data_IF_408738126823
#
_entry.id   IF_408738126823
#
_cell.length_a   1.000
_cell.length_b   1.000
_cell.length_c   1.000
_cell.angle_alpha   90.00
_cell.angle_beta   90.00
_cell.angle_gamma   90.00
#
_symmetry.space_group_name_H-M   'P 1'
#
loop_
_entity.id
_entity.type
_entity.pdbx_description
1 polymer ?
#
# COMPACT_ATOMS: atom_id res chain seq x y z
N UNK A 1 -20.32 15.49 5.46
CA UNK A 1 -19.45 14.78 4.32
C UNK A 1 -17.67 15.73 4.65
N UNK A 2 -17.02 14.51 4.54
CA UNK A 2 -15.53 14.93 5.05
C UNK A 2 -14.98 15.22 4.00
N UNK A 3 -14.22 16.58 3.87
CA UNK A 3 -13.82 17.33 2.49
C UNK A 3 -12.66 16.74 2.44
N UNK A 4 -12.10 15.71 1.38
CA UNK A 4 -11.01 14.63 0.93
C UNK A 4 -9.76 16.41 1.11
N UNK A 5 -8.67 15.81 1.60
CA UNK A 5 -7.53 17.06 1.14
C UNK A 5 -6.71 15.57 0.42
N UNK A 6 -6.62 16.23 -0.94
CA UNK A 6 -5.88 15.56 -1.94
C UNK A 6 -4.30 15.45 -1.32
N UNK A 7 -3.34 14.73 -1.88
CA UNK A 7 -2.09 14.51 -1.86
C UNK A 7 -1.35 14.70 -0.37
N UNK A 8 -1.12 13.60 0.49
CA UNK A 8 -0.84 13.55 1.73
C UNK A 8 0.29 13.45 1.84
N UNK A 9 1.28 12.97 0.80
CA UNK A 9 2.55 12.76 1.22
C UNK A 9 3.67 13.98 0.39
N UNK A 10 4.36 14.41 0.46
CA UNK A 10 5.59 15.24 -0.13
C UNK A 10 4.75 15.09 -2.12
N UNK A 11 5.03 13.45 -2.18
CA UNK A 11 4.80 13.53 -3.43
C UNK A 11 3.38 13.65 -4.52
N UNK A 12 2.77 13.33 -3.53
CA UNK A 12 1.04 13.92 -3.86
C UNK A 12 0.63 15.28 -3.77
N UNK A 13 1.34 16.58 -2.52
CA UNK A 13 1.18 17.84 -2.58
C UNK A 13 1.86 18.07 -3.90
N UNK A 14 3.16 17.71 -4.05
CA UNK A 14 3.89 18.41 -5.65
C UNK A 14 3.41 17.84 -6.93
N UNK A 15 2.75 17.08 -6.68
CA UNK A 15 1.64 16.67 -8.29
C UNK A 15 0.60 17.69 -8.72
N UNK A 16 0.14 17.81 -7.02
CA UNK A 16 -1.16 18.91 -7.05
C UNK A 16 -0.28 19.73 -7.24
N UNK A 17 0.54 21.03 -6.94
CA UNK A 17 1.21 22.12 -6.92
C UNK A 17 1.84 21.93 -8.53
N UNK A 18 1.95 21.28 -8.73
CA UNK A 18 2.83 21.40 -10.37
C UNK A 18 1.22 21.57 -11.72
N UNK A 19 0.37 20.52 -11.32
CA UNK A 19 -1.04 20.90 -12.09
C UNK A 19 -1.83 22.30 -11.94
N UNK A 20 -1.35 23.19 -10.30
CA UNK A 20 -1.97 24.49 -9.95
C UNK A 20 -0.68 25.40 -10.92
N UNK A 21 0.43 24.96 -10.80
CA UNK A 21 0.97 25.83 -11.55
C UNK A 21 0.36 25.94 -12.78
N UNK A 22 -0.12 25.01 -13.59
CA UNK A 22 -0.17 25.25 -15.20
C UNK A 22 -1.63 25.37 -15.38
N UNK A 23 -2.68 25.46 -14.71
CA UNK A 23 -3.66 25.51 -14.60
C UNK A 23 -4.32 27.48 -14.59
N UNK A 24 -4.21 28.13 -15.68
CA UNK A 24 -4.07 29.09 -16.06
C UNK A 24 -5.69 29.92 -15.84
N UNK A 25 -6.61 28.67 -16.27
CA UNK A 25 -7.88 28.76 -16.47
C UNK A 25 -8.68 28.67 -15.08
N UNK A 26 -7.91 28.26 -13.73
CA UNK A 26 -8.62 27.91 -12.37
C UNK A 26 -10.31 26.17 -12.74
N UNK A 27 -9.65 25.35 -13.75
CA UNK A 27 -10.50 24.30 -14.51
C UNK A 27 -10.51 23.27 -13.24
N UNK A 28 -9.12 23.17 -12.64
CA UNK A 28 -8.77 22.04 -11.92
C UNK A 28 -9.39 22.11 -10.16
N UNK A 29 -10.39 23.15 -9.69
CA UNK A 29 -11.14 23.33 -8.58
C UNK A 29 -12.66 22.48 -8.95
N UNK A 30 -12.78 22.43 -10.04
CA UNK A 30 -14.09 22.39 -10.92
C UNK A 30 -14.49 20.66 -10.32
N UNK A 31 -12.98 20.10 -10.54
CA UNK A 31 -13.28 18.44 -10.24
C UNK A 31 -13.65 18.12 -9.09
N UNK A 32 -13.05 19.24 -8.23
CA UNK A 32 -12.82 18.59 -6.44
C UNK A 32 -14.41 18.04 -6.03
N UNK A 33 -15.56 19.02 -6.30
CA UNK A 33 -16.81 18.20 -6.26
C UNK A 33 -16.69 16.51 -6.34
N UNK A 34 -16.54 16.40 -7.87
CA UNK A 34 -16.75 15.08 -7.90
C UNK A 34 -15.58 13.97 -7.76
N UNK A 35 -14.40 14.21 -6.91
CA UNK A 35 -13.48 13.72 -6.33
C UNK A 35 -13.73 13.68 -4.90
N UNK A 36 -14.38 14.30 -4.18
CA UNK A 36 -14.94 14.14 -2.93
C UNK A 36 -16.35 12.97 -2.62
N UNK A 37 -17.31 13.51 -3.95
CA UNK A 37 -18.61 12.87 -3.91
C UNK A 37 -18.11 11.06 -4.30
N UNK A 38 -17.03 10.84 -3.78
CA UNK A 38 -16.60 9.42 -4.68
C UNK A 38 -17.41 9.09 -6.43
N UNK A 39 -17.42 10.34 -7.67
CA UNK A 39 -17.65 10.13 -8.17
C UNK A 39 -16.68 9.02 -9.22
N UNK A 40 -15.48 9.06 -9.13
CA UNK A 40 -14.52 8.20 -9.95
C UNK A 40 -14.82 7.06 -9.25
N UNK A 41 -15.10 6.22 -10.11
CA UNK A 41 -15.90 4.84 -9.75
C UNK A 41 -14.57 3.59 -9.95
N UNK A 42 -13.82 4.10 -10.70
CA UNK A 42 -11.89 2.91 -11.09
C UNK A 42 -10.99 3.86 -11.48
N UNK A 43 -10.24 3.96 -11.10
CA UNK A 43 -8.89 3.79 -11.85
C UNK A 43 -7.49 2.76 -11.66
N UNK A 44 -7.02 3.12 -12.42
CA UNK A 44 -5.98 2.07 -13.20
C UNK A 44 -4.61 3.11 -13.51
N UNK A 45 -3.83 2.06 -12.84
CA UNK A 45 -2.62 2.83 -13.82
C UNK A 45 -1.79 1.84 -13.84
N UNK A 46 -0.92 1.70 -15.19
CA UNK A 46 -0.36 0.77 -15.55
C UNK A 46 -0.11 0.99 -17.13
N UNK A 47 1.56 1.26 -17.65
CA UNK A 47 1.75 0.58 -18.84
C UNK A 47 1.82 2.46 -19.59
N UNK A 48 2.38 3.26 -18.75
CA UNK A 48 2.76 4.54 -18.95
C UNK A 48 1.18 5.51 -18.99
N UNK A 49 0.07 4.85 -19.00
CA UNK A 49 -1.59 5.42 -18.78
C UNK A 49 -2.36 5.29 -17.69
N UNK A 50 -3.20 6.15 -17.55
CA UNK A 50 -4.21 6.31 -16.37
C UNK A 50 -5.49 6.14 -17.02
N UNK A 51 -6.01 5.13 -17.07
CA UNK A 51 -7.31 4.65 -16.79
C UNK A 51 -8.68 4.78 -16.19
N UNK A 52 -9.73 5.71 -16.41
CA UNK A 52 -10.37 5.72 -14.73
C UNK A 52 -11.86 6.05 -15.68
N UNK A 53 -12.94 5.79 -14.80
CA UNK A 53 -14.73 5.66 -14.91
C UNK A 53 -14.81 6.93 -13.84
N UNK A 54 -15.98 7.83 -14.68
CA UNK A 54 -15.86 8.84 -13.31
C UNK A 54 -17.65 8.67 -13.70
N UNK A 55 -18.33 8.70 -12.99
CA UNK A 55 -19.78 8.71 -13.17
C UNK A 55 -20.16 10.37 -13.08
N UNK A 56 -21.08 10.55 -14.09
CA UNK A 56 -21.76 12.20 -13.91
C UNK A 56 -23.08 11.85 -14.38
N UNK A 57 -23.80 12.61 -15.42
CA UNK A 57 -24.71 13.27 -15.20
C UNK A 57 -25.46 12.01 -16.22
N UNK A 58 -24.63 11.36 -17.21
CA UNK A 58 -25.38 10.18 -17.89
C UNK A 58 -25.04 8.80 -17.20
N UNK A 59 -26.24 7.92 -17.34
CA UNK A 59 -26.44 6.42 -16.86
C UNK A 59 -24.86 5.68 -17.09
N UNK A 60 -24.55 5.77 -18.03
CA UNK A 60 -22.97 5.21 -17.53
C UNK A 60 -22.02 6.13 -17.07
N UNK A 61 -20.82 5.76 -16.61
CA UNK A 61 -19.31 6.39 -16.47
C UNK A 61 -18.80 7.02 -17.56
N UNK A 62 -18.35 8.40 -17.81
CA UNK A 62 -17.63 8.52 -18.49
C UNK A 62 -16.32 7.79 -18.37
N UNK A 63 -15.52 7.33 -20.14
CA UNK A 63 -14.81 6.99 -19.75
C UNK A 63 -13.33 8.21 -19.69
N UNK A 64 -12.30 8.16 -19.27
CA UNK A 64 -11.15 8.63 -19.25
C UNK A 64 -9.61 7.90 -19.42
N UNK A 65 -8.74 9.00 -20.19
CA UNK A 65 -7.68 8.55 -20.61
C UNK A 65 -6.62 9.28 -20.36
N UNK A 66 -5.44 9.13 -19.45
CA UNK A 66 -4.41 10.31 -19.36
C UNK A 66 -2.69 9.77 -19.83
N UNK A 67 -2.21 10.07 -20.46
CA UNK A 67 -1.03 9.89 -20.47
C UNK A 67 -0.11 11.35 -20.09
N UNK A 68 0.95 11.14 -19.74
CA UNK A 68 2.34 12.35 -19.89
C UNK A 68 3.12 11.73 -21.02
N UNK A 69 3.78 12.83 -20.97
CA UNK A 69 4.98 12.83 -22.51
C UNK A 69 5.80 11.61 -21.72
N UNK A 70 6.54 10.92 -22.32
CA UNK A 70 7.53 9.89 -21.96
C UNK A 70 8.59 10.83 -22.08
N UNK A 71 9.79 10.37 -21.18
CA UNK A 71 10.93 10.72 -21.58
C UNK A 71 11.96 10.50 -22.72
N UNK A 72 12.81 11.16 -23.24
CA UNK A 72 13.22 11.11 -24.39
C UNK A 72 14.33 10.00 -24.07
N UNK A 73 15.31 8.86 -24.81
CA UNK A 73 15.79 8.54 -24.70
C UNK A 73 17.48 8.76 -23.80
N UNK A 74 17.41 9.98 -24.39
CA UNK A 74 18.72 10.64 -24.10
C UNK A 74 18.20 11.18 -22.18
N UNK A 75 17.09 11.55 -21.93
CA UNK A 75 16.42 11.94 -20.76
C UNK A 75 16.53 10.71 -20.00
N UNK A 76 16.36 9.33 -20.73
CA UNK A 76 16.15 7.80 -19.52
C UNK A 76 17.57 8.19 -19.41
N UNK A 77 18.20 8.07 -19.74
CA UNK A 77 19.97 7.92 -19.70
C UNK A 77 20.57 8.88 -18.92
N UNK A 78 19.97 10.09 -19.15
CA UNK A 78 20.74 11.07 -17.88
C UNK A 78 19.84 10.89 -16.62
N UNK A 79 18.93 10.37 -16.22
CA UNK A 79 18.14 10.16 -14.98
C UNK A 79 18.88 8.80 -14.78
N UNK A 80 19.32 7.97 -15.32
CA UNK A 80 20.10 6.89 -14.98
C UNK A 80 21.30 6.84 -13.79
N UNK A 81 22.18 8.14 -15.06
CA UNK A 81 23.63 8.25 -14.78
C UNK A 81 23.44 9.09 -13.46
N UNK A 82 22.54 9.90 -13.55
CA UNK A 82 22.12 10.92 -12.28
C UNK A 82 22.18 9.80 -11.10
N UNK A 83 21.29 8.97 -11.36
CA UNK A 83 21.11 8.36 -9.98
C UNK A 83 22.45 7.11 -9.37
N UNK A 84 23.46 6.97 -10.66
CA UNK A 84 24.62 5.96 -10.56
C UNK A 84 25.50 6.90 -9.94
N UNK A 85 25.58 8.07 -10.60
CA UNK A 85 26.60 9.27 -9.65
C UNK A 85 26.25 9.50 -8.46
N UNK A 86 25.13 9.24 -7.79
CA UNK A 86 24.41 9.99 -6.52
C UNK A 86 24.33 8.71 -5.34
N UNK A 87 25.60 8.32 -4.67
CA UNK A 87 25.03 7.33 -3.63
C UNK A 87 24.10 7.22 -2.45
N UNK A 88 23.66 8.34 -1.92
CA UNK A 88 22.57 8.85 -1.30
C UNK A 88 21.31 8.58 -2.24
N UNK A 89 21.02 8.90 -3.83
CA UNK A 89 19.71 8.76 -4.02
C UNK A 89 19.48 7.45 -4.70
N UNK A 90 20.87 6.38 -5.33
CA UNK A 90 21.06 5.08 -5.15
C UNK A 90 20.64 4.47 -4.06
N UNK A 91 21.14 4.61 -2.71
CA UNK A 91 20.22 3.59 -1.00
C UNK A 91 19.14 3.65 -0.89
N UNK A 92 18.54 4.97 -1.27
CA UNK A 92 17.16 5.31 -0.75
C UNK A 92 16.66 4.39 -2.16
N UNK A 93 16.85 4.34 -3.35
CA UNK A 93 16.36 3.81 -4.36
C UNK A 93 16.24 1.86 -3.99
N UNK A 94 17.47 1.72 -3.87
CA UNK A 94 17.52 0.51 -3.29
C UNK A 94 16.74 -0.26 -2.09
N UNK A 95 16.39 0.79 -1.15
CA UNK A 95 15.15 0.16 0.10
C UNK A 95 13.90 0.61 -0.90
N UNK A 96 13.68 0.72 -2.16
CA UNK A 96 12.42 1.14 -2.96
C UNK A 96 11.62 2.56 -2.64
N UNK A 97 12.02 3.48 -2.11
CA UNK A 97 12.05 4.75 -1.48
C UNK A 97 12.32 5.44 -2.66
N UNK A 98 11.42 6.78 -3.28
CA UNK A 98 11.60 7.52 -4.11
C UNK A 98 11.95 8.92 -3.35
N UNK A 99 13.39 9.18 -3.29
CA UNK A 99 13.68 10.55 -2.64
C UNK A 99 12.92 12.29 -2.83
N UNK A 100 12.62 12.50 -2.13
CA UNK A 100 12.37 14.11 -1.87
C UNK A 100 13.23 14.55 -2.50
N UNK A 101 14.39 14.66 -2.88
CA UNK A 101 15.51 15.24 -3.15
C UNK A 101 15.47 15.18 -4.90
N UNK A 102 15.07 13.67 -5.22
CA UNK A 102 15.25 13.68 -7.03
C UNK A 102 15.11 14.78 -7.88
N UNK A 103 13.56 15.10 -7.61
CA UNK A 103 13.11 15.91 -8.77
C UNK A 103 13.86 17.36 -8.64
N UNK A 104 14.56 17.66 -7.85
CA UNK A 104 15.71 19.09 -7.52
C UNK A 104 16.40 18.90 -8.19
N UNK A 105 17.36 17.55 -7.89
CA UNK A 105 18.88 17.55 -8.53
C UNK A 105 18.14 16.80 -10.39
N UNK A 106 17.24 16.32 -10.53
CA UNK A 106 16.98 16.44 -11.75
C UNK A 106 16.73 17.74 -12.75
N UNK A 107 16.03 18.51 -12.03
CA UNK A 107 15.50 19.85 -12.89
C UNK A 107 17.46 20.71 -13.00
N UNK A 108 18.33 20.55 -11.97
CA UNK A 108 19.51 21.17 -12.23
C UNK A 108 20.41 20.58 -13.78
N UNK A 109 19.85 19.43 -13.83
CA UNK A 109 20.39 18.75 -15.70
C UNK A 109 19.20 19.26 -16.50
N UNK A 110 17.80 19.93 -15.93
CA UNK A 110 17.12 20.61 -17.26
C UNK A 110 15.96 19.20 -17.27
N UNK A 111 16.10 17.80 -16.62
CA UNK A 111 15.04 17.08 -16.28
C UNK A 111 13.80 17.52 -15.67
N UNK A 112 12.86 17.32 -16.28
CA UNK A 112 11.60 17.98 -15.43
C UNK A 112 10.50 16.70 -15.03
N UNK A 113 10.42 15.91 -14.10
CA UNK A 113 9.44 15.26 -13.62
C UNK A 113 8.05 15.15 -13.89
N UNK A 114 7.48 16.19 -13.16
CA UNK A 114 6.26 17.08 -13.21
C UNK A 114 6.19 17.76 -14.69
N UNK A 115 5.26 17.44 -15.12
CA UNK A 115 4.48 17.90 -16.21
C UNK A 115 4.31 19.80 -16.21
N UNK A 116 5.24 20.63 -16.87
CA UNK A 116 5.09 22.05 -16.62
C UNK A 116 4.40 22.79 -17.58
N UNK A 117 3.42 22.14 -18.70
CA UNK A 117 2.61 22.60 -19.43
C UNK A 117 1.28 21.37 -19.34
N UNK A 118 -0.11 21.79 -19.74
CA UNK A 118 -1.07 21.09 -20.44
C UNK A 118 -0.63 20.25 -21.89
N UNK A 119 0.01 20.81 -22.65
CA UNK A 119 0.38 19.81 -23.87
C UNK A 119 1.51 18.96 -23.68
N UNK A 120 1.86 18.71 -22.11
CA UNK A 120 2.59 17.11 -21.78
C UNK A 120 1.96 16.31 -21.48
N UNK A 121 0.57 16.29 -20.93
CA UNK A 121 -0.58 15.62 -20.74
C UNK A 121 -1.48 15.66 -21.61
N UNK A 122 -1.28 14.45 -22.30
CA UNK A 122 -2.19 13.70 -23.66
C UNK A 122 -3.67 13.19 -22.33
N UNK A 123 -4.59 13.82 -22.71
CA UNK A 123 -5.81 13.67 -21.34
C UNK A 123 -7.28 13.63 -22.80
N UNK A 124 -7.79 12.71 -22.58
CA UNK A 124 -9.15 12.19 -23.56
C UNK A 124 -10.19 12.01 -21.93
N UNK A 125 -11.43 12.30 -22.41
CA UNK A 125 -12.36 12.28 -21.94
C UNK A 125 -13.82 12.08 -22.38
N UNK A 126 -14.49 10.92 -22.35
CA UNK A 126 -16.11 10.77 -23.35
C UNK A 126 -16.96 11.56 -23.02
N UNK A 127 -16.83 12.98 -22.52
CA UNK A 127 -17.57 13.67 -21.87
C UNK A 127 -17.71 15.09 -23.36
N UNK A 128 -19.19 15.58 -23.58
CA UNK A 128 -19.21 16.45 -24.14
C UNK A 128 -18.16 17.97 -24.11
N UNK A 129 -17.53 17.81 -22.84
CA UNK A 129 -16.79 19.13 -22.41
C UNK A 129 -15.50 18.23 -23.23
N UNK A 130 -14.68 19.60 -24.11
CA UNK A 130 -13.48 19.04 -25.14
C UNK A 130 -12.52 19.95 -24.67
N UNK A 131 -12.53 20.93 -23.04
CA UNK A 131 -11.59 21.11 -22.75
C UNK A 131 -10.65 20.11 -21.86
N UNK A 132 -9.20 20.31 -21.61
CA UNK A 132 -8.51 20.11 -20.77
C UNK A 132 -7.54 21.08 -19.52
N UNK A 133 -8.29 20.57 -18.20
CA UNK A 133 -9.36 19.83 -17.96
C UNK A 133 -10.55 19.78 -17.68
N UNK A 134 -12.01 19.23 -18.58
CA UNK A 134 -13.05 19.25 -18.45
C UNK A 134 -12.78 19.01 -16.78
N UNK A 135 -13.93 18.88 -15.92
CA UNK A 135 -14.55 18.75 -14.71
C UNK A 135 -14.29 17.01 -13.95
N UNK A 136 -14.50 16.23 -15.24
CA UNK A 136 -14.17 14.70 -15.17
C UNK A 136 -12.72 14.71 -15.01
N UNK A 137 -12.09 15.07 -16.05
CA UNK A 137 -10.27 14.95 -16.03
C UNK A 137 -9.77 15.55 -14.32
N UNK A 138 -10.40 16.69 -14.31
CA UNK A 138 -10.16 17.52 -13.12
C UNK A 138 -10.20 16.40 -11.73
N UNK A 139 -11.30 15.92 -11.93
CA UNK A 139 -11.69 15.19 -10.83
C UNK A 139 -10.26 13.70 -10.69
N UNK A 140 -9.77 12.98 -11.59
CA UNK A 140 -9.78 12.32 -11.64
C UNK A 140 -7.49 12.47 -11.39
N UNK A 141 -7.10 14.08 -11.80
CA UNK A 141 -5.76 14.36 -11.51
C UNK A 141 -5.72 14.43 -9.84
N UNK A 142 -7.02 14.71 -8.91
CA UNK A 142 -6.67 14.89 -7.73
C UNK A 142 -6.98 13.82 -7.17
N UNK A 143 -7.96 12.40 -7.74
CA UNK A 143 -7.29 11.31 -6.98
C UNK A 143 -6.39 10.77 -7.34
N UNK A 144 -5.91 10.81 -8.33
CA UNK A 144 -4.17 10.72 -8.85
C UNK A 144 -3.18 10.98 -7.99
N UNK A 145 -3.31 12.11 -6.88
CA UNK A 145 -2.47 12.23 -6.26
C UNK A 145 -2.04 11.46 -4.99
N UNK A 146 -3.82 10.72 -4.77
CA UNK A 146 -3.84 9.52 -3.59
C UNK A 146 -3.31 8.04 -3.87
N UNK A 147 -3.23 7.93 -5.54
CA UNK A 147 -2.39 6.92 -5.96
C UNK A 147 -1.14 6.97 -5.98
N UNK A 148 -0.52 8.56 -6.39
CA UNK A 148 0.59 8.75 -6.19
C UNK A 148 1.60 8.60 -4.46
N UNK A 149 0.43 9.05 -3.90
CA UNK A 149 0.69 8.84 -2.34
C UNK A 149 1.22 7.50 -1.66
N UNK A 150 0.75 6.57 -2.56
CA UNK A 150 0.27 5.17 -2.20
C UNK A 150 1.94 4.55 -3.26
N UNK A 151 2.07 5.00 -4.65
CA UNK A 151 3.38 4.39 -5.22
C UNK A 151 3.40 5.80 -5.74
N UNK A 152 4.60 6.86 -5.68
CA UNK A 152 5.37 7.43 -6.38
C UNK A 152 5.78 7.39 -7.41
N UNK A 153 6.47 6.27 -7.81
CA UNK A 153 7.09 5.40 -8.61
C UNK A 153 5.96 5.72 -9.86
N UNK A 154 4.70 5.61 -9.84
CA UNK A 154 3.97 5.60 -10.74
C UNK A 154 4.25 7.48 -12.17
N UNK A 155 4.68 8.28 -11.33
CA UNK A 155 5.36 9.45 -12.08
C UNK A 155 6.29 8.93 -12.85
N UNK A 156 7.18 8.05 -12.61
CA UNK A 156 8.14 7.77 -13.74
C UNK A 156 7.73 6.58 -14.60
N UNK A 157 6.71 5.47 -14.61
CA UNK A 157 6.00 5.08 -15.31
C UNK A 157 4.61 5.75 -15.94
N UNK A 158 4.58 6.89 -15.64
CA UNK A 158 3.92 7.74 -16.57
C UNK A 158 4.68 8.28 -17.46
N UNK A 159 5.94 8.75 -17.24
CA UNK A 159 6.72 8.94 -18.03
C UNK A 159 7.97 8.69 -19.04
N UNK A 160 7.24 6.86 -18.49
CA UNK A 160 7.72 5.41 -19.58
C UNK A 160 9.23 5.02 -18.55
N UNK A 161 9.13 5.13 -17.20
CA UNK A 161 10.69 4.66 -16.91
C UNK A 161 9.80 3.96 -15.64
N UNK A 162 10.15 2.33 -15.98
CA UNK A 162 9.85 1.56 -14.63
C UNK A 162 10.48 1.27 -14.14
N UNK A 163 10.03 0.90 -12.75
CA UNK A 163 10.45 1.28 -11.22
C UNK A 163 11.83 0.03 -11.27
N UNK A 164 11.56 -1.05 -12.17
CA UNK A 164 12.93 -2.04 -12.38
C UNK A 164 14.04 -1.30 -13.03
N UNK A 165 13.81 -0.30 -13.95
CA UNK A 165 14.88 -0.02 -14.23
C UNK A 165 15.90 1.74 -13.64
N UNK A 166 14.95 1.55 -12.46
CA UNK A 166 15.57 2.80 -11.63
C UNK A 166 15.89 1.93 -10.72
N UNK A 167 15.67 1.30 -9.73
CA UNK A 167 16.17 -0.08 -9.24
C UNK A 167 18.07 -0.86 -9.64
N UNK A 168 17.45 -0.99 -11.01
CA UNK A 168 18.94 -1.17 -11.68
C UNK A 168 19.91 -0.17 -11.76
N UNK A 169 19.32 0.96 -12.22
CA UNK A 169 20.46 2.69 -12.17
C UNK A 169 20.59 2.41 -10.89
N UNK A 170 20.16 1.83 -9.85
CA UNK A 170 20.76 2.45 -8.09
C UNK A 170 21.85 0.99 -8.27
N UNK A 171 22.32 0.40 -8.80
CA UNK A 171 23.08 -0.85 -8.77
C UNK A 171 22.17 -2.38 -8.21
N UNK A 172 21.12 -2.40 -7.97
CA UNK A 172 20.20 -3.08 -7.49
C UNK A 172 19.78 -3.81 -8.76
N UNK A 173 20.76 -4.03 -9.54
CA UNK A 173 20.28 -5.21 -11.41
C UNK A 173 20.32 -6.64 -10.36
N UNK A 174 19.32 -7.11 -10.91
CA UNK A 174 19.34 -8.75 -10.18
C UNK A 174 20.45 -9.44 -10.08
N UNK A 175 21.53 -9.93 -8.93
CA UNK A 175 22.01 -10.45 -8.65
C UNK A 175 21.25 -11.64 -9.00
N UNK A 176 22.36 -12.61 -10.33
CA UNK A 176 21.69 -13.63 -11.18
C UNK A 176 20.16 -14.41 -10.47
N UNK A 177 19.17 -14.20 -11.36
CA UNK A 177 18.03 -14.95 -11.20
C UNK A 177 18.29 -16.45 -10.97
N UNK A 178 18.68 -16.20 -9.32
CA UNK A 178 18.04 -17.44 -8.54
C UNK A 178 16.78 -17.89 -9.27
N UNK A 179 16.58 -18.63 -9.66
CA UNK A 179 14.63 -18.97 -10.41
C UNK A 179 13.94 -19.10 -9.10
N UNK A 180 13.47 -17.73 -9.35
CA UNK A 180 12.03 -17.95 -8.25
C UNK A 180 10.97 -18.22 -8.56
N UNK A 181 11.70 -20.11 -8.69
CA UNK A 181 10.75 -21.12 -9.49
C UNK A 181 9.70 -21.14 -8.10
N UNK A 182 8.24 -21.23 -9.20
CA UNK A 182 7.13 -20.82 -8.21
C UNK A 182 7.35 -22.94 -7.65
N UNK A 183 7.44 -22.88 -6.27
CA UNK A 183 7.18 -24.33 -6.19
C UNK A 183 5.60 -24.91 -5.70
N UNK A 184 4.99 -25.31 -6.42
CA UNK A 184 3.40 -25.99 -5.42
C UNK A 184 3.65 -26.19 -3.88
N UNK A 185 2.82 -26.02 -3.40
CA UNK A 185 3.14 -26.05 -1.49
C UNK A 185 3.22 -27.80 -1.46
N UNK A 186 3.01 -28.84 -2.27
CA UNK A 186 2.89 -30.33 -2.43
C UNK A 186 4.54 -30.47 -2.78
N UNK A 187 5.33 -29.49 -3.34
CA UNK A 187 6.73 -29.63 -3.72
C UNK A 187 7.06 -29.28 -2.78
N UNK A 188 6.99 -28.13 -1.72
CA UNK A 188 7.84 -27.05 -1.13
C UNK A 188 8.65 -28.24 0.57
N UNK A 189 9.88 -28.21 0.35
CA UNK A 189 10.14 -28.85 1.05
C UNK A 189 10.77 -27.48 2.26
N UNK A 190 9.94 -27.78 3.76
CA UNK A 190 10.16 -27.18 4.21
C UNK A 190 11.83 -27.52 4.88
N UNK A 191 12.79 -26.84 4.94
CA UNK A 191 13.49 -26.83 6.31
C UNK A 191 13.29 -26.66 7.27
N UNK A 192 12.77 -27.35 8.22
CA UNK A 192 12.69 -27.27 9.70
C UNK A 192 13.84 -26.35 10.57
N UNK A 193 13.49 -25.20 10.06
CA UNK A 193 14.63 -24.66 10.93
C UNK A 193 14.52 -24.96 12.42
N UNK A 194 15.73 -24.95 13.26
CA UNK A 194 15.61 -25.58 14.52
C UNK A 194 14.26 -24.82 15.08
N UNK A 195 13.48 -25.11 16.12
CA UNK A 195 12.27 -24.40 16.99
C UNK A 195 13.32 -23.70 17.57
N UNK A 196 13.41 -22.22 16.86
CA UNK A 196 13.52 -20.85 17.18
C UNK A 196 12.57 -21.04 17.57
N UNK A 197 12.70 -20.68 19.14
CA UNK A 197 11.06 -20.72 19.65
C UNK A 197 10.63 -19.03 19.43
N UNK A 198 9.86 -18.90 18.49
CA UNK A 198 9.35 -17.38 18.34
C UNK A 198 8.29 -17.26 19.07
N UNK A 199 8.93 -16.83 20.21
CA UNK A 199 8.13 -16.09 20.93
C UNK A 199 7.44 -15.03 21.22
N UNK A 200 6.28 -14.76 20.60
CA UNK A 200 5.96 -13.34 20.91
C UNK A 200 6.49 -12.30 22.31
N UNK A 201 6.82 -13.15 23.24
CA UNK A 201 7.54 -12.59 24.28
C UNK A 201 8.94 -12.52 23.99
N UNK A 202 9.49 -13.14 23.25
CA UNK A 202 10.79 -12.62 22.68
C UNK A 202 11.19 -11.53 22.10
N UNK A 203 9.77 -10.79 21.48
CA UNK A 203 9.75 -9.49 20.79
C UNK A 203 9.42 -8.63 21.70
N UNK A 204 8.70 -9.11 22.98
CA UNK A 204 8.58 -8.22 23.43
C UNK A 204 9.95 -8.01 24.83
N UNK A 205 10.39 -8.59 24.94
CA UNK A 205 12.06 -8.60 25.88
C UNK A 205 12.61 -8.45 24.94
N UNK A 206 12.80 -7.90 23.91
CA UNK A 206 13.64 -6.68 22.67
C UNK A 206 13.27 -5.93 22.38
N UNK A 207 12.83 -4.70 23.19
CA UNK A 207 11.96 -3.51 23.10
C UNK A 207 13.01 -2.42 21.87
N UNK A 208 14.41 -3.07 21.98
CA UNK A 208 15.34 -2.26 20.42
C UNK A 208 14.91 -2.81 18.99
N UNK A 209 14.67 -4.04 19.38
CA UNK A 209 13.95 -4.45 18.25
C UNK A 209 12.77 -4.01 17.43
N UNK A 210 12.02 -4.37 18.33
CA UNK A 210 10.57 -3.50 18.54
C UNK A 210 10.67 -1.87 17.33
N UNK A 211 11.38 -0.92 18.52
CA UNK A 211 11.99 0.29 17.91
C UNK A 211 12.67 0.35 16.71
N UNK A 212 13.02 -0.86 16.04
CA UNK A 212 13.43 -0.75 14.82
C UNK A 212 12.64 -0.99 13.80
N UNK A 213 12.04 -2.30 14.16
CA UNK A 213 10.84 -2.76 13.24
C UNK A 213 9.52 -1.18 12.88
N UNK A 214 9.35 -0.70 14.25
CA UNK A 214 8.26 0.11 13.95
C UNK A 214 8.96 1.46 13.43
N UNK A 215 10.56 1.88 13.53
CA UNK A 215 10.95 2.87 12.65
C UNK A 215 11.17 2.85 11.16
N UNK A 216 10.12 1.50 10.46
CA UNK A 216 10.19 1.08 8.92
C UNK A 216 8.68 1.46 8.80
N UNK A 217 8.16 1.77 9.69
CA UNK A 217 6.61 2.16 9.74
C UNK A 217 6.79 3.57 9.78
N UNK A 218 5.79 4.55 8.73
CA UNK A 218 5.56 5.89 9.08
C UNK A 218 4.64 5.96 9.79
N UNK A 219 4.39 7.43 10.84
CA UNK A 219 3.66 7.89 11.70
C UNK A 219 2.10 8.01 11.21
N UNK A 220 1.91 7.84 9.65
CA UNK A 220 0.36 7.85 9.20
C UNK A 220 -0.01 7.50 7.85
N UNK A 221 0.44 5.81 7.76
CA UNK A 221 0.09 5.07 6.60
C UNK A 221 -1.25 5.49 6.09
N UNK A 222 -1.43 5.79 4.63
CA UNK A 222 -2.37 6.30 4.20
C UNK A 222 -3.87 5.45 4.26
N UNK A 223 -3.64 3.89 4.75
CA UNK A 223 -5.06 2.80 4.68
C UNK A 223 -5.09 3.71 6.32
N UNK A 224 -4.99 4.65 7.21
CA UNK A 224 -5.61 5.22 8.33
C UNK A 224 -5.34 6.47 8.49
N UNK A 225 -6.32 6.82 8.10
CA UNK A 225 -7.09 8.86 7.86
C UNK A 225 -7.30 9.35 9.58
N UNK A 226 -7.33 8.90 10.41
CA UNK A 226 -7.19 9.21 11.64
C UNK A 226 -6.29 9.64 12.77
N UNK A 227 -5.52 9.70 14.07
CA UNK A 227 -4.55 9.45 14.00
C UNK A 227 -2.86 8.90 13.84
N UNK A 228 -1.91 9.36 14.51
CA UNK A 228 -0.99 8.40 14.23
C UNK A 228 -0.74 7.01 14.58
N UNK A 229 -1.19 6.40 13.61
CA UNK A 229 -1.08 4.87 13.39
C UNK A 229 0.09 4.08 14.27
N UNK A 230 1.43 4.51 14.37
CA UNK A 230 2.69 3.85 14.74
C UNK A 230 2.47 4.40 16.26
N UNK A 231 1.93 5.51 16.46
CA UNK A 231 1.80 5.08 17.81
C UNK A 231 0.29 4.47 18.47
N UNK A 232 -0.10 4.20 17.40
CA UNK A 232 -1.78 3.38 18.00
C UNK A 232 -1.10 2.16 17.67
N UNK A 233 -0.33 1.60 16.87
CA UNK A 233 0.41 -0.07 16.89
C UNK A 233 1.75 -0.15 18.08
N UNK A 234 2.09 0.80 18.54
CA UNK A 234 3.33 0.35 19.85
C UNK A 234 2.46 0.59 20.85
N UNK A 235 1.62 1.70 21.23
CA UNK A 235 0.61 1.55 22.32
C UNK A 235 -0.32 0.18 22.55
N UNK A 236 -0.92 -0.57 21.00
CA UNK A 236 -1.48 -2.31 21.37
C UNK A 236 -0.40 -3.25 21.60
N UNK A 237 1.00 -2.92 21.04
CA UNK A 237 1.99 -4.12 21.38
C UNK A 237 2.72 -3.56 22.42
N UNK A 238 2.57 -2.48 23.28
CA UNK A 238 2.88 -2.61 24.77
C UNK A 238 1.56 -2.69 25.59
N UNK A 239 0.33 -3.13 25.54
CA UNK A 239 -0.23 -3.49 26.34
C UNK A 239 -0.78 -5.02 25.88
N UNK A 240 -0.28 -5.38 24.66
CA UNK A 240 0.02 -6.89 24.97
C UNK A 240 1.43 -7.69 25.48
N UNK A 241 2.33 -6.45 25.30
CA UNK A 241 3.49 -7.27 25.88
C UNK A 241 3.04 -7.43 27.60
N UNK A 242 2.58 -6.58 28.17
CA UNK A 242 2.07 -6.23 29.49
C UNK A 242 1.17 -7.38 30.50
N UNK A 243 0.42 -7.40 29.29
CA UNK A 243 -0.45 -8.60 29.64
C UNK A 243 0.28 -9.93 29.11
N UNK A 244 0.98 -10.52 28.42
CA UNK A 244 2.44 -11.08 28.37
C UNK A 244 2.59 -11.85 29.66
N UNK A 245 3.47 -10.36 30.09
CA UNK A 245 4.24 -10.44 31.48
C UNK A 245 3.56 -10.74 32.88
N UNK A 246 2.00 -10.40 32.51
CA UNK A 246 1.52 -10.44 34.07
C UNK A 246 0.62 -12.02 34.08
N UNK A 247 0.97 -12.89 32.72
CA UNK A 247 0.00 -13.49 32.63
C UNK A 247 -1.36 -13.41 32.70
N UNK A 248 -1.99 -12.46 31.99
CA UNK A 248 -3.24 -11.87 32.54
C UNK A 248 -4.15 -12.03 31.24
N UNK A 249 -5.67 -12.25 30.70
CA UNK A 249 -6.45 -12.17 29.61
C UNK A 249 -6.54 -10.55 29.16
N UNK A 250 -6.20 -9.95 28.24
CA UNK A 250 -6.18 -8.96 27.57
C UNK A 250 -7.96 -8.71 27.67
N UNK A 251 -8.59 -7.39 28.23
CA UNK A 251 -10.33 -7.25 28.17
C UNK A 251 -10.36 -6.88 27.27
N UNK A 252 -11.19 -7.40 26.11
CA UNK A 252 -11.96 -6.78 24.93
C UNK A 252 -11.69 -5.24 24.64
N UNK A 253 -12.04 -4.49 25.51
CA UNK A 253 -11.74 -2.92 25.46
C UNK A 253 -10.59 -2.61 25.31
N UNK A 254 -9.39 -3.12 25.52
CA UNK A 254 -8.33 -2.90 25.89
C UNK A 254 -7.54 -1.99 24.13
N UNK A 255 -7.93 -2.30 22.72
CA UNK A 255 -7.65 -2.16 21.81
C UNK A 255 -8.90 -1.82 20.93
N UNK A 256 -9.30 -0.64 21.69
CA UNK A 256 -10.68 -0.36 20.79
C UNK A 256 -10.76 0.87 19.64
N UNK A 257 -9.39 0.82 19.06
CA UNK A 257 -9.15 1.31 18.27
C UNK A 257 -8.56 0.59 16.76
N UNK A 258 -8.73 -0.51 17.02
CA UNK A 258 -8.38 -2.17 16.52
C UNK A 258 -9.62 -2.57 15.93
N UNK A 259 -10.70 -2.74 17.00
CA UNK A 259 -12.07 -2.80 16.37
C UNK A 259 -12.72 -2.33 15.52
N UNK A 260 -12.32 -0.82 15.02
CA UNK A 260 -12.90 0.32 14.07
C UNK A 260 -11.55 -0.55 12.76
N UNK A 261 -10.85 -1.46 12.77
CA UNK A 261 -10.10 -1.56 11.69
C UNK A 261 -10.67 -2.42 10.75
N UNK A 262 -11.01 -2.73 9.99
CA UNK A 262 -11.62 -3.76 9.02
C UNK A 262 -11.10 -4.99 9.10
N UNK A 263 -10.04 -5.36 10.31
CA UNK A 263 -8.83 -6.32 10.48
C UNK A 263 -9.66 -7.26 11.62
N UNK A 264 -9.42 -8.32 11.05
CA UNK A 264 -10.03 -9.55 11.95
C UNK A 264 -8.82 -10.50 12.54
N UNK A 265 -8.44 -10.98 13.59
CA UNK A 265 -7.55 -11.45 14.52
C UNK A 265 -8.48 -12.93 14.64
N UNK A 266 -8.03 -13.55 14.16
CA UNK A 266 -8.14 -15.15 14.43
C UNK A 266 -7.12 -15.93 15.42
N UNK A 267 -7.65 -16.82 16.15
CA UNK A 267 -6.67 -17.31 17.15
C UNK A 267 -6.13 -18.82 16.96
N UNK A 268 -5.62 -19.26 16.90
CA UNK A 268 -5.03 -20.87 17.26
C UNK A 268 -5.69 -21.42 18.37
N UNK A 269 -5.58 -22.82 18.89
CA UNK A 269 -6.52 -23.24 19.36
C UNK A 269 -5.87 -23.44 20.80
N UNK A 270 -4.50 -22.85 21.14
CA UNK A 270 -4.40 -22.81 22.53
C UNK A 270 -4.66 -21.23 23.15
N UNK A 271 -5.46 -20.71 22.26
CA UNK A 271 -6.46 -18.90 22.82
C UNK A 271 -5.07 -18.10 22.42
N UNK A 272 -5.43 -16.75 23.20
CA UNK A 272 -4.84 -15.41 22.99
C UNK A 272 -3.56 -15.48 22.67
N UNK A 273 -3.24 -14.70 21.75
CA UNK A 273 -2.02 -14.47 20.81
C UNK A 273 -0.39 -14.35 22.03
N UNK A 274 -0.81 -14.08 23.43
CA UNK A 274 0.17 -13.91 24.60
C UNK A 274 0.74 -14.78 24.53
N UNK A 275 0.47 -16.02 24.47
CA UNK A 275 0.53 -17.73 24.58
C UNK A 275 0.69 -18.61 23.53
N UNK A 276 0.54 -18.47 22.53
CA UNK A 276 0.79 -18.87 21.31
C UNK A 276 0.83 -18.12 19.94
N UNK A 277 1.63 -18.78 19.47
CA UNK A 277 2.27 -18.05 18.04
C UNK A 277 1.13 -18.23 16.97
N UNK A 278 -0.15 -18.52 16.91
CA UNK A 278 -0.62 -18.87 16.05
C UNK A 278 -2.01 -18.10 15.47
N UNK A 279 -1.61 -16.71 15.47
CA UNK A 279 -2.56 -15.19 14.83
C UNK A 279 -2.41 -15.03 13.60
N UNK A 280 -3.89 -15.42 12.73
CA UNK A 280 -3.76 -14.96 11.21
C UNK A 280 -4.67 -13.70 10.92
N UNK A 281 -4.43 -12.86 10.58
CA UNK A 281 -4.68 -11.42 10.15
C UNK A 281 -6.23 -11.54 8.81
N UNK A 282 -6.93 -11.42 8.38
CA UNK A 282 -7.53 -11.12 7.46
C UNK A 282 -8.31 -9.63 7.19
N UNK A 283 -8.09 -9.10 6.10
CA UNK A 283 -9.23 -8.13 5.80
C UNK A 283 -10.92 -8.79 5.49
N UNK A 284 -11.56 -7.92 5.87
CA UNK A 284 -12.84 -8.11 6.14
C UNK A 284 -13.40 -8.23 5.14
N UNK A 285 -12.89 -7.83 4.12
CA UNK A 285 -13.55 -7.70 2.52
C UNK A 285 -12.52 -9.30 1.40
N UNK A 286 -11.80 -9.76 1.90
CA UNK A 286 -11.05 -10.59 0.93
C UNK A 286 -11.80 -11.96 1.31
N UNK A 287 -12.75 -12.51 2.37
CA UNK A 287 -13.24 -13.66 2.51
C UNK A 287 -14.35 -13.91 1.87
N UNK A 288 -15.36 -13.24 1.71
CA UNK A 288 -17.07 -13.08 1.78
C UNK A 288 -17.97 -13.80 2.76
N UNK A 289 -17.41 -14.46 3.89
CA UNK A 289 -17.80 -15.15 4.58
C UNK A 289 -18.03 -15.13 6.14
N UNK A 290 -19.33 -15.85 6.02
CA UNK A 290 -19.65 -15.88 7.08
C UNK A 290 -19.67 -16.47 8.17
N UNK A 291 -18.65 -15.51 8.90
CA UNK A 291 -17.92 -16.83 10.04
C UNK A 291 -19.11 -17.00 11.36
N UNK A 292 -20.84 -16.31 11.15
CA UNK A 292 -21.69 -16.83 12.33
C UNK A 292 -22.28 -18.11 11.75
N UNK A 293 -21.49 -19.18 10.55
CA UNK A 293 -22.09 -19.78 9.80
C UNK A 293 -21.86 -21.16 10.58
N UNK A 294 -21.92 -22.17 11.96
CA UNK A 294 -21.06 -23.04 12.45
C UNK A 294 -21.46 -23.92 12.08
N UNK A 295 -21.01 -24.16 11.05
CA UNK A 295 -21.26 -25.51 9.99
C UNK A 295 -20.18 -25.24 9.19
N UNK A 296 -19.90 -24.43 8.82
CA UNK A 296 -18.06 -24.04 7.96
C UNK A 296 -17.39 -24.98 8.44
N UNK A 297 -16.57 -25.67 7.69
CA UNK A 297 -14.97 -26.13 8.05
C UNK A 297 -14.35 -25.57 6.81
N UNK A 298 -13.26 -24.84 7.58
CA UNK A 298 -12.42 -24.03 6.73
C UNK A 298 -10.80 -24.96 6.75
N UNK A 299 -10.21 -24.52 5.16
CA UNK A 299 -8.98 -24.96 5.34
C UNK A 299 -7.63 -23.96 6.13
N UNK A 300 -6.59 -24.68 6.35
CA UNK A 300 -5.19 -23.91 6.39
C UNK A 300 -4.58 -24.55 6.33
N UNK A 301 -3.32 -24.32 6.23
CA UNK A 301 -1.65 -24.85 5.70
C UNK A 301 -1.19 -24.96 7.09
N UNK A 302 -1.28 -26.29 7.27
CA UNK A 302 -0.22 -26.79 9.01
C UNK A 302 0.63 -27.35 8.13
N UNK A 303 1.89 -27.08 8.79
CA UNK A 303 3.72 -27.96 8.48
C UNK A 303 3.54 -29.49 9.28
N UNK A 304 3.56 -30.32 8.55
CA UNK A 304 3.34 -31.81 9.42
C UNK A 304 4.92 -32.59 8.68
N UNK A 305 5.42 -33.11 9.30
CA UNK A 305 7.04 -34.02 8.60
C UNK A 305 8.00 -32.92 7.50
N UNK A 306 8.03 -32.14 8.07
CA UNK A 306 9.26 -31.32 6.96
C UNK A 306 8.24 -30.41 5.40
N UNK A 307 6.62 -31.26 5.40
CA UNK A 307 6.02 -30.34 4.92
C UNK A 307 5.03 -29.79 4.83
N UNK A 308 4.52 -28.40 4.36
CA UNK A 308 3.28 -28.08 3.83
C UNK A 308 2.01 -28.49 3.47
N UNK A 309 0.82 -29.09 4.61
CA UNK A 309 -0.42 -29.70 3.81
C UNK A 309 -1.23 -28.65 4.15
N UNK A 310 -2.60 -29.12 3.14
CA UNK A 310 -3.71 -28.34 3.89
C UNK A 310 -4.83 -29.32 4.27
N UNK A 311 -5.21 -28.62 5.97
CA UNK A 311 -6.04 -29.65 6.61
C UNK A 311 -7.03 -28.42 6.93
N UNK A 312 -8.40 -29.12 6.59
CA UNK A 312 -9.69 -28.74 6.88
C UNK A 312 -10.17 -29.03 8.31
N UNK A 313 -10.52 -27.65 8.94
CA UNK A 313 -10.25 -27.52 10.29
C UNK A 313 -12.21 -27.11 10.65
N UNK A 314 -12.52 -27.96 11.59
CA UNK A 314 -13.94 -27.70 12.00
C UNK A 314 -13.84 -26.56 12.87
N UNK A 315 -14.73 -25.24 12.82
CA UNK A 315 -15.48 -23.94 14.13
C UNK A 315 -16.35 -25.28 15.74
N UNK A 316 -15.37 -24.92 16.81
CA UNK A 316 -16.19 -25.97 17.52
C UNK A 316 -16.64 -25.02 18.70
N UNK A 317 -17.95 -25.56 19.12
CA UNK A 317 -18.50 -25.15 19.78
C UNK A 317 -18.36 -23.93 20.68
N UNK A 318 -19.36 -22.59 20.80
CA UNK A 318 -19.62 -21.88 21.51
C UNK A 318 -19.63 -21.74 23.18
N UNK A 319 -18.36 -21.36 23.71
CA UNK A 319 -18.61 -20.88 24.92
C UNK A 319 -17.58 -19.86 25.10
N UNK A 320 -19.30 -19.04 25.09
CA UNK A 320 -19.01 -17.42 25.43
C UNK A 320 -18.48 -16.84 24.23
N UNK A 321 -18.38 -15.34 24.23
CA UNK A 321 -18.14 -14.66 23.06
C UNK A 321 -16.41 -14.55 22.55
N UNK A 322 -15.79 -16.01 23.11
CA UNK A 322 -14.11 -16.69 22.65
C UNK A 322 -14.56 -16.70 21.50
N UNK A 323 -13.76 -16.65 20.46
CA UNK A 323 -13.51 -17.79 19.05
C UNK A 323 -12.05 -18.40 19.47
N UNK A 324 -12.59 -20.10 20.47
CA UNK A 324 -11.54 -20.71 20.28
C UNK A 324 -11.44 -21.78 19.43
N UNK A 325 -10.64 -21.91 18.20
CA UNK A 325 -10.75 -23.68 17.84
C UNK A 325 -10.03 -24.76 18.55
N UNK A 326 -10.41 -25.81 18.16
CA UNK A 326 -10.08 -27.16 19.35
C UNK A 326 -9.44 -28.18 18.48
N UNK A 327 -8.38 -28.72 17.73
CA UNK A 327 -8.07 -30.28 17.77
C UNK A 327 -8.21 -30.78 18.48
#
# INVERSE_FOLDING_TARGET
MTRQTFGKTWWGKAWIEALRHIDYSSRLPRGRSYANQGAVRQIEVGGGVVLARVQGRRKSPYRITIRLEPFSPDGKDGINRLIRENPTLAAELSLGRLPEALPAVMKERGLRLFPASWREISADCSCPDWANPCKHLAAVYLILAGEIDKDPFILFELRGIGRKELTEAAGFGEAASGENRFVPVNEAQVQTAEEVEFSLAGLVDRPSEIKSVFSLLSDSPLFYREENFKKLLIKAYKSVARAVDLETELPEDSLPHLQKAHIRCMYGQGGHPLFHAEAFYFPCDTTGFNIADKKAGYTIPVAENGALKMRRVRCPKWIGQNYCARV
#
